data_IF_729570910072
#
_entry.id   IF_729570910072
#
_cell.length_a   1.000
_cell.length_b   1.000
_cell.length_c   1.000
_cell.angle_alpha   90.00
_cell.angle_beta   90.00
_cell.angle_gamma   90.00
#
_symmetry.space_group_name_H-M   'P 1'
#
loop_
_entity.id
_entity.type
_entity.pdbx_description
1 polymer ?
#
# COMPACT_ATOMS: atom_id res chain seq x y z
N UNK A 1 8.50 16.88 -40.64
CA UNK A 1 7.61 15.49 -40.28
C UNK A 1 8.31 14.66 -39.96
N UNK A 2 8.20 13.71 -38.49
CA UNK A 2 9.03 13.02 -37.92
C UNK A 2 8.78 11.49 -38.49
N UNK A 3 9.36 11.14 -38.49
CA UNK A 3 9.27 9.52 -39.70
C UNK A 3 9.09 8.50 -38.18
N UNK A 4 8.16 8.19 -37.86
CA UNK A 4 8.07 7.48 -36.59
C UNK A 4 7.91 6.10 -36.65
N UNK A 5 9.09 5.62 -37.59
CA UNK A 5 8.96 4.27 -37.94
C UNK A 5 8.66 3.16 -36.28
N UNK A 6 7.83 2.41 -36.27
CA UNK A 6 7.34 1.79 -35.66
C UNK A 6 8.45 0.54 -35.61
N UNK A 7 8.93 -0.20 -34.37
CA UNK A 7 9.68 -1.00 -34.12
C UNK A 7 8.87 -2.07 -34.62
N UNK A 8 9.37 -2.84 -35.74
CA UNK A 8 8.84 -4.37 -36.14
C UNK A 8 8.86 -5.39 -35.11
N UNK A 9 7.18 -5.98 -34.54
CA UNK A 9 6.91 -6.78 -33.84
C UNK A 9 7.62 -8.06 -33.76
N UNK A 10 8.98 -8.01 -33.36
CA UNK A 10 9.88 -9.25 -33.34
C UNK A 10 9.24 -10.06 -32.60
N UNK A 11 8.18 -11.38 -32.99
CA UNK A 11 8.14 -12.38 -32.42
C UNK A 11 7.01 -12.27 -31.41
N UNK A 12 5.47 -12.83 -31.57
CA UNK A 12 4.70 -13.28 -30.48
C UNK A 12 5.32 -14.76 -29.17
N UNK A 13 6.01 -13.67 -28.68
CA UNK A 13 6.78 -14.41 -27.60
C UNK A 13 5.05 -15.24 -26.67
N UNK A 14 5.12 -16.55 -26.59
CA UNK A 14 4.10 -17.16 -25.92
C UNK A 14 4.35 -17.28 -24.60
N UNK A 15 3.45 -16.68 -24.00
CA UNK A 15 3.36 -16.43 -22.55
C UNK A 15 2.89 -17.46 -22.22
N UNK A 16 2.56 -18.19 -22.85
CA UNK A 16 1.61 -19.43 -21.38
C UNK A 16 2.09 -20.58 -20.53
N UNK A 17 3.66 -20.56 -21.02
CA UNK A 17 5.04 -20.79 -20.28
C UNK A 17 5.65 -20.05 -19.25
N UNK A 18 5.65 -20.45 -17.80
CA UNK A 18 6.80 -20.04 -16.96
C UNK A 18 8.25 -19.81 -17.48
N UNK A 19 8.34 -18.57 -17.68
CA UNK A 19 10.36 -18.47 -17.98
C UNK A 19 11.22 -18.62 -17.01
N UNK A 20 11.76 -20.38 -17.91
CA UNK A 20 12.26 -21.06 -16.65
C UNK A 20 13.65 -21.03 -16.93
N UNK A 21 14.36 -19.86 -17.47
CA UNK A 21 15.55 -19.02 -17.16
C UNK A 21 15.63 -18.02 -15.78
N UNK A 22 15.93 -19.34 -14.36
CA UNK A 22 16.65 -18.21 -14.00
C UNK A 22 17.72 -17.25 -13.98
N UNK A 23 17.58 -16.33 -14.40
CA UNK A 23 19.02 -15.11 -14.23
C UNK A 23 19.35 -15.15 -12.86
N UNK A 24 19.80 -15.35 -12.69
CA UNK A 24 21.34 -14.91 -11.24
C UNK A 24 20.39 -13.25 -11.00
N UNK A 25 19.41 -13.67 -10.09
CA UNK A 25 19.04 -12.29 -9.54
C UNK A 25 20.04 -11.59 -8.99
N UNK A 26 20.73 -10.42 -9.60
CA UNK A 26 20.79 -9.39 -8.59
C UNK A 26 19.72 -8.34 -8.06
N UNK A 27 19.82 -9.18 -6.56
CA UNK A 27 18.89 -9.00 -5.31
C UNK A 27 19.17 -7.46 -4.98
N UNK A 28 20.52 -6.77 -5.31
CA UNK A 28 20.79 -5.73 -4.90
C UNK A 28 20.31 -4.64 -5.61
N UNK A 29 20.82 -5.31 -7.43
CA UNK A 29 20.11 -4.27 -7.94
C UNK A 29 18.34 -3.81 -8.64
N UNK A 30 18.10 -5.29 -7.89
CA UNK A 30 16.26 -5.14 -7.61
C UNK A 30 15.48 -4.10 -6.83
N UNK A 31 16.64 -4.63 -5.19
CA UNK A 31 16.24 -3.84 -4.13
C UNK A 31 16.30 -2.25 -4.70
N UNK A 32 17.30 -1.73 -4.56
CA UNK A 32 17.82 -0.40 -5.27
C UNK A 32 16.66 0.34 -6.42
N UNK A 33 16.40 -0.39 -7.33
CA UNK A 33 15.24 -0.18 -8.49
C UNK A 33 13.39 -0.08 -8.14
N UNK A 34 13.39 -0.53 -7.07
CA UNK A 34 12.32 -0.87 -6.16
C UNK A 34 12.03 0.28 -5.38
N UNK A 35 13.30 0.78 -4.51
CA UNK A 35 13.25 1.62 -3.31
C UNK A 35 13.25 3.30 -4.20
N UNK A 36 14.20 2.99 -5.26
CA UNK A 36 14.09 3.92 -6.02
C UNK A 36 12.79 4.85 -6.92
N UNK A 37 12.01 3.34 -7.00
CA UNK A 37 10.72 3.73 -7.60
C UNK A 37 9.49 4.55 -6.19
N UNK A 38 10.23 4.85 -5.38
CA UNK A 38 9.46 5.24 -3.82
C UNK A 38 8.83 7.05 -4.22
N UNK A 39 8.28 6.95 -3.74
CA UNK A 39 7.45 8.17 -3.27
C UNK A 39 8.05 9.66 -3.17
N UNK A 40 9.13 9.00 -2.54
CA UNK A 40 10.16 10.22 -1.90
C UNK A 40 10.98 10.52 -2.69
N UNK A 41 11.35 10.17 -3.60
CA UNK A 41 12.50 10.01 -4.76
C UNK A 41 11.73 10.86 -5.90
N UNK A 42 10.74 10.98 -6.25
CA UNK A 42 10.21 11.84 -7.01
C UNK A 42 9.18 12.75 -6.81
N UNK A 43 8.45 12.93 -5.42
CA UNK A 43 7.48 13.56 -5.22
C UNK A 43 8.31 15.19 -5.36
N UNK A 44 9.10 15.59 -5.33
CA UNK A 44 10.08 16.67 -5.26
C UNK A 44 9.72 17.25 -6.51
N UNK A 45 10.09 16.50 -7.17
CA UNK A 45 10.45 17.05 -8.78
C UNK A 45 8.86 16.64 -9.53
N UNK A 46 7.85 16.25 -9.12
CA UNK A 46 6.24 16.09 -9.55
C UNK A 46 5.33 16.49 -8.54
N UNK A 47 6.03 17.63 -7.33
CA UNK A 47 4.46 17.43 -6.35
C UNK A 47 3.85 18.58 -7.15
N UNK A 48 3.89 19.85 -8.24
CA UNK A 48 2.99 20.71 -8.72
C UNK A 48 2.17 20.15 -9.73
N UNK A 49 3.05 19.02 -9.98
CA UNK A 49 1.47 17.75 -10.94
C UNK A 49 1.08 16.57 -10.32
N UNK A 50 1.48 16.92 -9.30
CA UNK A 50 0.69 15.36 -8.41
C UNK A 50 -0.47 15.75 -7.33
N UNK A 51 -0.89 15.00 -6.60
CA UNK A 51 -1.97 15.40 -5.16
C UNK A 51 -0.95 15.60 -4.24
N UNK A 52 -1.50 16.90 -3.64
CA UNK A 52 -0.93 17.26 -2.31
C UNK A 52 -0.68 15.82 -1.26
N UNK A 53 0.49 15.70 -0.84
CA UNK A 53 1.02 14.18 0.16
C UNK A 53 1.51 15.46 0.98
N UNK A 54 1.29 14.65 2.25
CA UNK A 54 2.56 14.84 3.56
C UNK A 54 3.39 13.83 3.07
N UNK A 55 4.43 13.49 3.54
CA UNK A 55 5.56 12.78 3.83
C UNK A 55 5.05 12.23 5.85
N UNK A 56 5.11 11.12 5.87
CA UNK A 56 4.94 10.78 7.30
C UNK A 56 6.54 9.77 7.29
N UNK A 57 7.38 10.12 8.18
CA UNK A 57 8.74 9.23 8.43
C UNK A 57 8.40 8.46 9.35
N UNK A 58 8.57 6.79 9.52
CA UNK A 58 8.33 5.80 9.73
C UNK A 58 9.79 5.50 10.29
N UNK A 59 10.08 5.71 11.87
CA UNK A 59 10.97 5.35 12.18
C UNK A 59 11.77 3.73 12.35
N UNK A 60 12.85 3.30 13.05
CA UNK A 60 13.25 2.23 13.27
C UNK A 60 12.89 1.04 14.28
N UNK A 61 12.66 2.24 15.42
CA UNK A 61 11.53 1.13 16.68
C UNK A 61 10.72 1.51 16.24
N UNK A 62 9.82 1.90 15.58
CA UNK A 62 8.35 2.15 15.35
C UNK A 62 8.40 0.76 14.46
N UNK A 63 8.95 0.95 13.18
CA UNK A 63 9.20 -0.20 12.28
C UNK A 63 9.09 -1.30 13.00
N UNK A 64 9.89 -1.65 13.76
CA UNK A 64 9.94 -3.21 14.80
C UNK A 64 9.11 -3.40 15.71
N UNK A 65 8.75 -2.64 16.14
CA UNK A 65 7.11 -2.75 16.99
C UNK A 65 6.07 -3.15 16.34
N UNK A 66 5.60 -2.66 15.11
CA UNK A 66 4.88 -2.81 13.93
C UNK A 66 5.08 -4.41 13.52
N UNK A 67 6.31 -4.82 12.79
CA UNK A 67 6.75 -6.16 12.44
C UNK A 67 6.61 -7.25 13.32
N UNK A 68 7.17 -6.66 14.38
CA UNK A 68 7.25 -7.82 15.84
C UNK A 68 5.94 -8.01 16.18
N UNK A 69 4.56 -7.43 16.12
CA UNK A 69 3.38 -7.18 17.04
C UNK A 69 2.45 -7.79 15.59
N UNK A 70 2.68 -8.25 14.40
CA UNK A 70 2.47 -8.55 13.19
C UNK A 70 2.87 -10.09 12.90
N UNK A 71 4.13 -10.31 13.54
CA UNK A 71 4.95 -11.68 13.69
C UNK A 71 4.47 -12.39 14.86
N UNK A 72 4.00 -12.15 16.16
CA UNK A 72 3.31 -12.48 17.07
C UNK A 72 1.95 -12.76 16.31
N UNK A 73 1.18 -12.49 15.98
CA UNK A 73 -0.06 -12.65 15.55
C UNK A 73 -0.37 -13.37 14.56
N UNK A 74 0.67 -13.74 13.57
CA UNK A 74 0.62 -14.65 12.84
C UNK A 74 1.05 -16.11 13.20
N UNK A 75 2.13 -15.76 14.48
CA UNK A 75 2.30 -17.09 14.91
C UNK A 75 1.53 -17.54 15.84
N UNK A 76 0.56 -16.80 16.80
CA UNK A 76 -0.64 -17.20 17.11
C UNK A 76 -1.93 -17.78 16.26
N UNK A 77 -2.19 -17.36 15.07
CA UNK A 77 -2.61 -17.85 14.25
C UNK A 77 -2.48 -19.40 13.86
N UNK A 78 -1.02 -19.22 13.85
CA UNK A 78 0.05 -21.08 13.34
C UNK A 78 -0.44 -22.27 14.61
N UNK A 79 -0.31 -21.38 15.77
CA UNK A 79 -0.75 -22.13 16.89
C UNK A 79 0.93 -22.34 17.38
N UNK A 80 1.89 -21.47 16.93
CA UNK A 80 3.15 -21.93 17.16
C UNK A 80 3.88 -21.13 18.85
N UNK A 81 2.96 -20.50 19.46
CA UNK A 81 2.75 -19.47 20.74
C UNK A 81 2.10 -20.25 21.53
N UNK A 82 2.80 -20.27 22.78
CA UNK A 82 2.09 -20.35 23.94
C UNK A 82 1.05 -19.18 24.39
N UNK A 83 0.25 -19.59 25.66
CA UNK A 83 -0.43 -18.59 25.88
C UNK A 83 0.19 -17.75 26.90
N UNK A 84 1.01 -18.20 27.34
CA UNK A 84 2.10 -17.42 28.19
C UNK A 84 2.64 -16.35 27.72
N UNK A 85 2.84 -16.21 26.19
CA UNK A 85 3.85 -15.33 25.63
C UNK A 85 2.85 -13.94 24.89
N UNK A 86 2.42 -13.76 25.66
CA UNK A 86 0.68 -12.97 25.52
C UNK A 86 1.08 -11.22 25.55
N UNK A 87 1.78 -11.05 24.31
CA UNK A 87 2.10 -9.45 24.26
C UNK A 87 0.48 -8.87 24.57
N UNK A 88 1.68 -7.67 25.35
CA UNK A 88 0.56 -6.72 26.09
C UNK A 88 0.51 -5.54 25.26
N UNK A 89 -0.88 -5.68 24.28
CA UNK A 89 -1.40 -4.17 23.51
C UNK A 89 -1.25 -3.30 23.73
N UNK A 90 -1.72 -2.79 25.05
CA UNK A 90 -1.14 -1.79 25.79
C UNK A 90 0.17 -0.91 26.22
N UNK A 91 1.10 -1.98 25.92
CA UNK A 91 2.83 -1.99 25.55
C UNK A 91 2.84 -0.81 24.58
N UNK A 92 2.24 -2.06 23.29
CA UNK A 92 2.15 -1.55 21.89
C UNK A 92 2.04 0.07 21.46
N UNK A 93 0.66 0.23 22.18
CA UNK A 93 -0.39 1.67 21.37
C UNK A 93 0.54 3.00 22.04
N UNK A 94 1.03 2.58 23.44
CA UNK A 94 2.10 3.43 24.49
C UNK A 94 3.25 3.92 23.40
N UNK A 95 3.85 3.02 22.80
CA UNK A 95 5.06 2.75 21.78
C UNK A 95 4.75 3.45 20.53
N UNK A 96 3.64 2.67 19.69
CA UNK A 96 3.06 3.66 18.65
C UNK A 96 2.13 5.08 19.16
N UNK A 97 1.99 5.16 20.26
CA UNK A 97 1.25 6.76 20.70
C UNK A 97 1.65 8.00 19.76
N UNK A 98 3.00 7.88 19.42
CA UNK A 98 3.90 9.63 18.68
C UNK A 98 3.70 9.04 16.91
N UNK A 99 3.77 8.00 16.58
CA UNK A 99 3.28 7.69 15.51
C UNK A 99 1.95 8.26 15.24
N UNK A 100 1.04 7.54 15.73
CA UNK A 100 -0.52 7.97 15.81
C UNK A 100 -0.62 8.71 15.77
N UNK A 101 -0.55 9.72 16.41
CA UNK A 101 -0.59 10.99 16.72
C UNK A 101 0.22 11.65 15.16
N UNK A 102 1.01 11.72 14.61
CA UNK A 102 1.96 12.20 13.41
C UNK A 102 0.75 11.80 12.36
N UNK A 103 0.75 10.76 11.80
CA UNK A 103 -0.26 10.14 11.02
C UNK A 103 -1.71 10.74 11.32
N UNK A 104 -2.06 11.14 12.22
CA UNK A 104 -3.79 11.89 11.96
C UNK A 104 -3.46 12.96 12.00
N UNK A 105 -2.47 14.11 12.36
CA UNK A 105 -2.16 15.41 12.22
C UNK A 105 -1.71 15.16 10.64
N UNK A 106 -1.19 14.55 10.33
CA UNK A 106 -1.01 14.32 8.31
C UNK A 106 -2.48 14.11 7.60
N UNK A 107 -3.04 13.08 8.23
CA UNK A 107 -4.35 13.04 7.54
C UNK A 107 -5.21 14.00 7.49
N UNK A 108 -5.20 14.26 9.13
CA UNK A 108 -6.36 15.53 9.26
C UNK A 108 -5.55 17.01 8.23
N UNK A 109 -4.81 17.01 7.72
CA UNK A 109 -3.80 18.18 6.91
C UNK A 109 -4.37 17.75 5.31
N UNK A 110 -3.71 16.66 5.23
CA UNK A 110 -4.61 16.60 3.79
C UNK A 110 -5.93 16.52 3.05
N UNK A 111 -6.79 15.94 4.70
CA UNK A 111 -8.22 16.17 4.20
C UNK A 111 -8.64 17.62 3.75
N UNK A 112 -8.10 18.20 4.97
CA UNK A 112 -8.40 19.82 4.61
C UNK A 112 -8.05 20.30 3.26
N UNK A 113 -7.05 20.26 2.75
CA UNK A 113 -6.82 20.24 1.50
C UNK A 113 -7.79 19.82 0.23
N UNK A 114 -8.04 18.68 0.43
CA UNK A 114 -9.31 18.03 0.03
C UNK A 114 -10.55 18.38 -1.09
N UNK A 115 -10.83 18.95 -1.72
CA UNK A 115 -12.20 19.05 -2.05
C UNK A 115 -13.36 18.07 -1.77
N UNK A 116 -12.91 16.91 -1.72
CA UNK A 116 -13.98 15.85 -1.30
C UNK A 116 -14.00 15.93 0.23
N UNK A 117 -13.23 16.34 1.50
CA UNK A 117 -12.62 16.08 2.44
C UNK A 117 -12.21 14.63 2.89
N UNK A 118 -11.44 14.26 2.00
CA UNK A 118 -10.81 12.97 1.82
C UNK A 118 -9.06 12.52 2.02
N UNK A 119 -8.46 11.55 2.43
CA UNK A 119 -7.10 12.03 1.45
C UNK A 119 -7.41 9.87 1.96
N UNK A 120 -6.41 9.53 1.26
CA UNK A 120 -5.63 7.99 1.07
C UNK A 120 -3.82 8.22 1.71
N UNK A 121 -3.72 7.03 2.19
CA UNK A 121 -2.61 6.49 2.89
C UNK A 121 -1.90 5.37 1.49
N UNK A 122 -0.62 5.65 1.47
CA UNK A 122 0.25 4.69 1.13
C UNK A 122 1.35 4.86 1.62
N UNK A 123 2.61 3.30 1.44
CA UNK A 123 3.65 3.49 1.67
C UNK A 123 4.62 3.89 0.58
N UNK A 124 5.67 4.17 0.52
CA UNK A 124 6.02 4.80 -0.23
C UNK A 124 6.64 4.11 -1.88
N UNK A 125 6.19 2.74 -1.82
CA UNK A 125 6.44 2.50 -3.19
C UNK A 125 4.95 1.46 -3.58
N UNK A 126 3.99 0.69 -2.52
CA UNK A 126 2.66 0.04 -2.30
C UNK A 126 1.89 0.99 -1.72
N UNK A 127 0.44 1.00 -2.39
CA UNK A 127 -0.96 1.39 -1.62
C UNK A 127 -1.22 -0.20 -0.85
N UNK A 128 -1.75 -0.09 0.55
CA UNK A 128 -2.82 -1.00 0.73
C UNK A 128 -4.18 -1.84 0.00
N UNK A 129 -4.24 -1.66 -1.54
CA UNK A 129 -5.11 -2.04 -2.20
C UNK A 129 -5.44 -3.30 -2.43
N UNK A 130 -4.96 -4.07 -1.87
CA UNK A 130 -5.28 -5.69 -1.85
C UNK A 130 -4.86 -6.11 -0.24
N UNK A 131 -5.42 -5.45 0.23
CA UNK A 131 -5.65 -5.75 1.58
C UNK A 131 -7.39 -6.29 2.10
N UNK A 132 -7.36 -7.55 2.90
CA UNK A 132 -8.56 -8.07 2.94
C UNK A 132 -9.69 -7.00 3.37
N UNK A 133 -9.62 -6.09 4.32
CA UNK A 133 -10.13 -5.33 4.51
C UNK A 133 -10.22 -4.42 3.66
N UNK A 134 -9.78 -3.79 2.56
CA UNK A 134 -10.31 -2.61 1.97
C UNK A 134 -11.25 -3.58 0.90
N UNK A 135 -11.04 -4.76 0.36
CA UNK A 135 -11.36 -5.81 -0.58
C UNK A 135 -12.75 -6.11 -0.17
N UNK A 136 -13.32 -6.11 1.23
CA UNK A 136 -14.43 -6.03 2.41
C UNK A 136 -15.24 -5.38 2.08
N UNK A 137 -14.53 -3.66 2.52
CA UNK A 137 -15.56 -3.07 2.34
C UNK A 137 -15.69 -2.52 0.67
N UNK A 138 -14.91 -2.79 -0.13
CA UNK A 138 -15.47 -2.33 -1.30
C UNK A 138 -16.60 -3.21 -1.72
N UNK A 139 -16.41 -4.48 -1.69
CA UNK A 139 -18.17 -6.01 -2.10
C UNK A 139 -18.95 -5.34 -1.44
N UNK A 140 -18.82 -4.61 -0.22
CA UNK A 140 -20.12 -4.27 0.44
C UNK A 140 -20.32 -2.86 -0.25
N UNK A 141 -20.10 -2.33 -0.47
CA UNK A 141 -20.10 -1.09 -1.08
C UNK A 141 -20.64 -1.19 -2.97
N UNK A 142 -20.23 -2.04 -3.14
CA UNK A 142 -20.81 -2.84 -4.37
C UNK A 142 -22.02 -3.61 -4.44
N UNK A 143 -22.53 -4.26 -3.44
CA UNK A 143 -23.90 -4.97 -3.46
C UNK A 143 -24.56 -3.69 -3.09
N UNK A 144 -24.32 -2.82 -1.91
CA UNK A 144 -25.35 -1.51 -1.70
C UNK A 144 -25.44 -0.59 -2.71
N UNK A 145 -24.63 -0.85 -3.68
CA UNK A 145 -24.93 -0.26 -4.99
C UNK A 145 -26.09 -0.75 -6.41
N UNK A 146 -25.73 -2.25 -6.09
CA UNK A 146 -26.37 -2.85 -7.38
C UNK A 146 -27.98 -2.65 -6.13
N UNK A 147 -28.15 -2.92 -5.32
CA UNK A 147 -29.54 -2.87 -4.53
C UNK A 147 -30.40 -2.13 -4.85
N UNK A 148 -29.53 -0.75 -4.84
CA UNK A 148 -30.25 0.68 -4.82
C UNK A 148 -30.49 1.00 -6.52
N UNK A 149 -29.77 0.05 -7.22
CA UNK A 149 -30.18 0.00 -8.94
C UNK A 149 -31.37 -1.45 -9.29
N UNK A 150 -31.60 -2.23 -8.67
CA UNK A 150 -32.56 -3.07 -8.73
C UNK A 150 -33.69 -2.99 -8.02
N UNK A 151 -33.59 -2.04 -7.57
CA UNK A 151 -34.59 -1.80 -6.51
C UNK A 151 -35.59 -0.34 -6.44
N UNK A 152 -35.30 0.05 -8.05
CA UNK A 152 -35.50 1.31 -8.42
C UNK A 152 -36.09 1.33 -9.73
N UNK A 153 -36.79 0.83 -10.20
CA UNK A 153 -37.43 0.91 -11.89
C UNK A 153 -38.72 1.86 -11.67
N UNK A 154 -38.36 3.40 -11.23
CA UNK A 154 -39.70 4.38 -11.35
C UNK A 154 -39.28 5.00 -12.57
N UNK A 155 -39.36 4.74 -13.24
CA UNK A 155 -39.63 5.87 -14.72
C UNK A 155 -41.26 6.34 -14.74
#
# INVERSE_FOLDING_TARGET
>A
KNNTSLRPVSQVSDRSAPNKTFVEVDEDKIRDSFFGAGLEHWYEELNEYTFSSTLCELKEVEAKTIVEHWQYHRQKELREVSIEDELDETIIMDQLANLSKRLNDAIQSEVRKSPVGRAFVKLSTRSPKDSKRILAIATDAYHKRMDKTNGGADF
#
